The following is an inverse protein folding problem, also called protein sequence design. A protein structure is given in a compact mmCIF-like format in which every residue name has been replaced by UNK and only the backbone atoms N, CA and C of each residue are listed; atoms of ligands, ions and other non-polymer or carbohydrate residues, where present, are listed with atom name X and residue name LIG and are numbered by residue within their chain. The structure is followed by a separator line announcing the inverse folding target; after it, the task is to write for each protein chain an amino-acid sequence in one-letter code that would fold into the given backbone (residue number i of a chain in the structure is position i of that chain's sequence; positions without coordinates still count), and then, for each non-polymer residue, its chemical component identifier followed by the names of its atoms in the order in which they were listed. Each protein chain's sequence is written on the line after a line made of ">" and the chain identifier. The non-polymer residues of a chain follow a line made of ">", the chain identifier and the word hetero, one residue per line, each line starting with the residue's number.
data_IF_860287912238
#
_entry.id   IF_860287912238
#
_cell.length_a   1.000
_cell.length_b   1.000
_cell.length_c   1.000
_cell.angle_alpha   90.00
_cell.angle_beta   90.00
_cell.angle_gamma   90.00
#
_symmetry.space_group_name_H-M   'P 1'
#
loop_
_entity.id
_entity.type
_entity.pdbx_description
1 polymer ?
#
# COMPACT_ATOMS: atom_id res chain seq x y z
N UNK A 1 -18.44 0.70 -6.64
CA UNK A 1 -17.29 -0.25 -7.76
C UNK A 1 -16.26 0.87 -8.00
N UNK A 2 -14.97 0.82 -7.65
CA UNK A 2 -13.87 1.16 -8.23
C UNK A 2 -13.61 1.20 -9.54
N UNK A 3 -13.50 1.48 -10.58
CA UNK A 3 -13.61 0.99 -11.61
C UNK A 3 -12.13 1.80 -12.56
N UNK A 4 -11.26 0.25 -13.08
CA UNK A 4 -10.26 1.09 -13.65
C UNK A 4 -10.33 1.70 -14.95
N UNK A 5 -10.07 2.79 -15.51
CA UNK A 5 -10.04 3.29 -16.37
C UNK A 5 -10.97 4.70 -16.84
N UNK A 6 -11.61 5.65 -15.84
CA UNK A 6 -12.17 6.72 -16.20
C UNK A 6 -11.26 8.06 -16.04
N UNK A 7 -10.28 7.81 -17.15
CA UNK A 7 -9.03 9.08 -17.20
C UNK A 7 -9.80 10.28 -17.81
N UNK A 8 -10.54 10.39 -17.70
CA UNK A 8 -11.59 11.51 -19.06
C UNK A 8 -11.43 12.90 -17.96
N UNK A 9 -10.94 13.36 -17.04
CA UNK A 9 -10.75 14.39 -15.63
C UNK A 9 -9.33 14.12 -15.76
N UNK A 10 -8.31 13.66 -16.23
CA UNK A 10 -6.90 13.86 -16.51
C UNK A 10 -6.30 14.86 -17.14
N UNK A 11 -5.65 15.44 -16.62
CA UNK A 11 -4.70 16.38 -17.59
C UNK A 11 -3.91 15.66 -18.34
N UNK A 12 -2.98 16.36 -19.72
CA UNK A 12 -2.56 15.31 -20.40
C UNK A 12 -1.05 15.05 -20.08
N UNK A 13 -0.66 15.85 -19.10
CA UNK A 13 0.71 15.82 -18.39
C UNK A 13 0.59 14.35 -17.69
N UNK A 14 -0.67 14.50 -16.79
CA UNK A 14 -0.56 13.09 -16.19
C UNK A 14 -0.69 11.97 -16.76
N UNK A 15 -1.23 11.67 -17.76
CA UNK A 15 -1.41 10.70 -18.85
C UNK A 15 0.13 10.17 -19.37
N UNK A 16 0.66 11.35 -19.71
CA UNK A 16 2.42 11.62 -19.93
C UNK A 16 2.88 10.63 -18.83
N UNK A 17 2.42 11.43 -17.73
CA UNK A 17 3.69 10.62 -16.73
C UNK A 17 3.04 8.93 -16.18
N UNK A 18 1.88 9.00 -16.30
CA UNK A 18 1.74 7.57 -16.44
C UNK A 18 1.78 6.46 -17.62
N UNK A 19 2.13 7.17 -18.63
CA UNK A 19 2.17 6.10 -20.15
C UNK A 19 3.70 6.15 -19.92
N UNK A 20 4.83 6.97 -19.29
CA UNK A 20 6.20 7.10 -18.93
C UNK A 20 5.89 5.91 -17.71
N UNK A 21 5.67 5.92 -16.67
CA UNK A 21 4.98 5.26 -15.74
C UNK A 21 5.33 3.31 -16.38
N UNK A 22 4.34 3.53 -17.22
CA UNK A 22 3.61 1.99 -17.82
C UNK A 22 5.17 1.25 -18.67
N UNK A 23 5.55 2.38 -19.28
CA UNK A 23 7.33 1.56 -19.88
C UNK A 23 8.03 1.22 -19.42
N UNK A 24 8.12 2.43 -18.32
CA UNK A 24 9.47 1.77 -17.36
C UNK A 24 8.87 0.44 -16.17
N UNK A 25 7.71 -0.01 -16.16
CA UNK A 25 7.35 -0.81 -15.17
C UNK A 25 7.59 -2.13 -16.15
N UNK A 26 7.35 -2.17 -17.27
CA UNK A 26 7.75 -3.09 -18.35
C UNK A 26 9.14 -3.67 -18.22
N UNK A 27 9.55 -2.40 -18.50
CA UNK A 27 11.52 -2.29 -19.06
C UNK A 27 11.82 -2.87 -17.45
N UNK A 28 11.68 -2.37 -16.15
CA UNK A 28 12.03 -3.47 -15.26
C UNK A 28 12.31 -5.02 -14.84
N UNK A 29 10.82 -5.39 -15.51
CA UNK A 29 10.47 -6.28 -15.42
C UNK A 29 11.35 -7.46 -16.53
N UNK A 30 11.13 -6.86 -17.96
CA UNK A 30 11.62 -6.86 -19.15
C UNK A 30 13.27 -7.13 -18.45
N UNK A 31 13.99 -6.38 -18.04
CA UNK A 31 15.65 -6.97 -17.67
C UNK A 31 15.87 -7.93 -16.41
N UNK A 32 15.15 -7.82 -15.42
CA UNK A 32 15.22 -9.16 -14.63
C UNK A 32 15.10 -10.20 -15.68
N UNK A 33 13.92 -10.20 -16.35
CA UNK A 33 13.39 -11.72 -16.72
C UNK A 33 15.21 -11.74 -18.13
N UNK A 34 15.44 -11.38 -18.40
CA UNK A 34 17.18 -11.20 -19.24
C UNK A 34 17.87 -12.04 -18.29
N UNK A 35 17.62 -11.79 -17.31
CA UNK A 35 19.03 -12.59 -16.23
C UNK A 35 18.10 -14.23 -15.33
N UNK A 36 16.68 -14.46 -15.93
CA UNK A 36 16.11 -15.55 -15.14
C UNK A 36 15.53 -14.99 -14.10
N UNK A 37 15.34 -13.99 -13.34
CA UNK A 37 14.51 -13.68 -12.33
C UNK A 37 13.46 -12.50 -12.73
N UNK A 38 12.83 -12.35 -11.09
CA UNK A 38 11.59 -11.58 -10.75
C UNK A 38 11.33 -10.70 -10.00
N UNK A 39 10.23 -9.60 -10.02
CA UNK A 39 10.54 -9.09 -8.71
C UNK A 39 10.27 -9.15 -7.56
N UNK A 40 9.48 -10.70 -7.52
CA UNK A 40 9.64 -11.57 -6.50
C UNK A 40 10.62 -12.29 -6.15
N UNK A 41 11.47 -12.73 -6.92
CA UNK A 41 12.88 -13.34 -6.60
C UNK A 41 13.87 -12.11 -6.38
N UNK A 42 13.66 -11.18 -6.52
CA UNK A 42 15.13 -9.96 -6.49
C UNK A 42 14.52 -9.58 -4.63
N UNK A 43 13.35 -9.42 -4.32
CA UNK A 43 12.79 -8.86 -2.97
C UNK A 43 13.05 -10.54 -2.01
N UNK A 44 13.10 -11.48 -2.31
CA UNK A 44 13.14 -12.58 -1.57
C UNK A 44 15.06 -13.53 -2.20
N UNK A 45 15.80 -12.36 -2.45
CA UNK A 45 17.23 -12.70 -2.93
C UNK A 45 17.72 -13.76 -1.42
N UNK A 46 18.95 -14.54 -1.83
CA UNK A 46 19.59 -14.95 -0.81
C UNK A 46 18.11 -16.06 0.20
N UNK A 47 16.68 -16.15 -0.20
CA UNK A 47 15.73 -16.91 1.10
C UNK A 47 15.64 -18.12 -0.36
N UNK A 48 15.94 -19.06 0.66
CA UNK A 48 15.57 -20.74 -0.15
C UNK A 48 14.09 -20.74 -0.41
N UNK A 49 13.35 -20.10 1.03
CA UNK A 49 12.28 -20.18 0.47
C UNK A 49 11.17 -18.99 1.29
N UNK A 50 9.80 -18.89 1.13
CA UNK A 50 9.24 -17.62 1.77
C UNK A 50 8.66 -18.27 3.17
N UNK A 51 8.96 -17.17 4.22
CA UNK A 51 8.23 -18.11 5.34
C UNK A 51 7.43 -16.98 5.38
N UNK A 52 5.68 -17.94 6.24
CA UNK A 52 4.68 -16.82 6.64
C UNK A 52 4.73 -15.77 7.32
N UNK A 53 4.61 -14.53 7.04
CA UNK A 53 4.49 -13.30 8.08
C UNK A 53 5.63 -12.73 8.14
N UNK A 54 6.77 -13.36 7.54
CA UNK A 54 8.10 -13.22 7.34
C UNK A 54 8.28 -11.94 6.82
N UNK A 55 9.06 -10.75 6.93
CA UNK A 55 8.91 -9.65 6.05
C UNK A 55 10.46 -9.60 5.30
N UNK A 56 10.43 -9.21 3.49
CA UNK A 56 11.69 -9.30 2.92
C UNK A 56 11.80 -8.17 2.07
N UNK A 57 12.72 -7.44 2.25
CA UNK A 57 14.05 -7.85 3.04
C UNK A 57 13.92 -7.81 4.33
N UNK A 58 14.80 -8.64 5.56
CA UNK A 58 14.83 -8.55 6.58
C UNK A 58 15.27 -7.28 7.03
N UNK A 59 14.24 -7.20 7.82
CA UNK A 59 14.96 -5.07 8.77
C UNK A 59 13.86 -4.07 7.17
N UNK A 60 13.44 -4.76 6.42
CA UNK A 60 12.66 -3.67 5.66
C UNK A 60 13.14 -3.26 4.45
N UNK A 61 13.11 -2.47 3.78
CA UNK A 61 13.70 -1.26 3.10
C UNK A 61 13.03 0.03 3.05
N UNK A 62 14.10 1.32 3.79
CA UNK A 62 13.91 2.19 4.17
C UNK A 62 15.08 3.06 3.12
N UNK A 63 14.42 4.21 2.94
CA UNK A 63 15.24 5.55 2.09
C UNK A 63 15.19 6.38 2.84
N UNK A 64 16.99 6.83 3.38
CA UNK A 64 16.55 7.97 4.16
C UNK A 64 16.68 8.94 3.46
N UNK A 65 16.40 9.38 1.95
CA UNK A 65 16.03 10.71 1.72
C UNK A 65 14.85 11.16 1.55
N UNK A 66 14.15 9.66 1.05
CA UNK A 66 12.86 10.04 0.44
C UNK A 66 12.00 9.93 1.71
N UNK A 67 12.18 9.28 2.88
CA UNK A 67 11.46 8.10 3.65
C UNK A 67 10.67 7.53 3.80
N UNK A 68 10.57 7.31 2.25
CA UNK A 68 9.56 5.93 1.55
C UNK A 68 10.28 4.67 2.44
N UNK A 69 9.17 3.60 2.31
CA UNK A 69 9.68 2.54 2.90
C UNK A 69 8.66 0.94 2.56
N UNK A 70 9.64 -0.06 2.57
CA UNK A 70 8.39 -1.02 1.82
C UNK A 70 8.81 -2.39 2.86
N UNK A 71 7.85 -3.23 2.98
CA UNK A 71 8.33 -5.05 2.95
C UNK A 71 7.66 -5.17 1.86
N UNK A 72 8.11 -6.98 1.16
CA UNK A 72 7.22 -7.87 1.20
C UNK A 72 7.22 -8.92 2.27
N UNK A 73 5.54 -9.75 2.10
CA UNK A 73 5.39 -11.02 2.79
C UNK A 73 4.29 -11.73 2.04
N UNK A 74 4.35 -13.09 2.53
CA UNK A 74 3.69 -14.25 1.96
C UNK A 74 2.60 -14.46 3.98
N UNK A 75 1.22 -14.90 3.35
CA UNK A 75 0.35 -15.59 4.20
C UNK A 75 0.86 -16.90 4.01
N UNK A 76 0.27 -17.82 4.99
CA UNK A 76 -0.32 -19.20 4.62
C UNK A 76 -1.21 -19.00 3.59
N UNK A 77 -1.42 -20.43 2.94
CA UNK A 77 -2.18 -20.78 1.52
C UNK A 77 -3.56 -20.70 1.95
N UNK A 78 -3.94 -20.78 3.43
CA UNK A 78 -5.65 -20.97 3.56
C UNK A 78 -5.99 -19.28 3.90
N UNK A 79 -5.02 -18.62 4.44
CA UNK A 79 -5.41 -16.93 4.65
C UNK A 79 -5.48 -16.38 3.07
N UNK A 80 -4.59 -16.63 1.69
CA UNK A 80 -4.81 -16.12 0.75
C UNK A 80 -5.96 -16.00 -0.08
N UNK A 81 -6.27 -15.25 -1.18
CA UNK A 81 -6.83 -15.47 -2.41
C UNK A 81 -6.47 -16.53 -3.25
N UNK A 82 -7.17 -17.05 -4.13
CA UNK A 82 -6.35 -18.50 -5.16
C UNK A 82 -5.68 -17.77 -6.11
N UNK A 83 -5.27 -16.71 -6.50
CA UNK A 83 -4.54 -15.86 -7.21
C UNK A 83 -3.40 -15.43 -6.89
N UNK A 84 -3.04 -14.72 -5.47
CA UNK A 84 -2.12 -13.86 -4.90
C UNK A 84 -0.87 -14.79 -4.35
N UNK A 85 0.11 -15.01 -4.69
CA UNK A 85 1.17 -15.44 -3.52
C UNK A 85 1.91 -14.53 -2.45
N UNK A 86 1.69 -13.15 -2.40
CA UNK A 86 1.95 -12.55 -1.49
C UNK A 86 1.88 -10.91 -1.59
N UNK A 87 2.79 -10.08 -0.87
CA UNK A 87 2.34 -8.51 -1.03
C UNK A 87 3.38 -7.62 -0.46
N UNK A 88 3.32 -6.53 -1.52
CA UNK A 88 4.11 -5.82 -0.89
C UNK A 88 3.04 -4.41 -0.32
N UNK A 89 3.91 -4.34 1.49
CA UNK A 89 3.65 -2.97 1.37
C UNK A 89 4.25 -1.82 1.69
N UNK A 90 3.59 -0.80 1.72
CA UNK A 90 4.05 0.42 1.09
C UNK A 90 4.00 1.71 2.32
N UNK A 91 5.01 2.03 2.39
CA UNK A 91 4.68 3.45 3.44
C UNK A 91 5.75 4.48 3.17
N UNK A 92 5.20 5.57 3.95
CA UNK A 92 6.14 7.06 3.92
C UNK A 92 5.95 7.52 5.68
N UNK A 93 7.33 7.59 5.75
CA UNK A 93 7.61 8.06 7.59
C UNK A 93 7.51 9.51 7.39
N UNK A 94 7.35 10.31 8.72
CA UNK A 94 6.78 11.86 8.88
C UNK A 94 7.75 12.28 8.18
N UNK A 95 9.45 12.15 8.28
CA UNK A 95 10.26 13.27 7.47
C UNK A 95 9.79 13.40 5.90
N UNK A 96 9.04 12.35 5.48
CA UNK A 96 8.78 12.32 3.80
C UNK A 96 7.59 13.16 3.63
N UNK A 97 6.56 13.02 4.69
CA UNK A 97 5.39 13.96 4.28
C UNK A 97 5.78 15.59 4.23
N UNK A 98 4.15 15.56 3.32
CA UNK A 98 4.22 17.11 3.19
C UNK A 98 4.04 17.85 4.45
N UNK A 99 4.20 19.10 4.36
CA UNK A 99 4.21 20.01 5.96
C UNK A 99 2.89 20.33 5.39
N UNK A 100 2.41 20.19 7.12
CA UNK A 100 1.19 20.45 7.83
C UNK A 100 0.79 19.19 7.86
N UNK A 101 0.81 17.77 7.10
CA UNK A 101 0.41 16.46 7.56
C UNK A 101 -0.08 16.64 9.08
N UNK A 102 -0.75 15.97 9.32
CA UNK A 102 -1.47 15.43 10.55
C UNK A 102 -1.70 14.57 11.11
N UNK A 103 -1.57 13.54 11.91
CA UNK A 103 -2.83 12.55 12.25
C UNK A 103 -4.02 12.58 12.61
N UNK A 104 -5.07 11.77 12.02
CA UNK A 104 -6.36 11.46 12.22
C UNK A 104 -6.52 11.00 13.72
N UNK A 105 -7.06 11.72 14.43
CA UNK A 105 -7.51 11.20 15.65
C UNK A 105 -9.16 12.03 15.59
N UNK A 106 -9.08 10.13 15.53
CA UNK A 106 -11.49 9.97 15.82
C UNK A 106 -11.36 9.92 17.01
N UNK A 107 -12.36 10.74 17.64
CA UNK A 107 -12.92 11.13 19.11
C UNK A 107 -13.40 9.59 19.80
N UNK A 108 -12.78 8.88 20.90
CA UNK A 108 -13.29 7.59 21.91
C UNK A 108 -15.00 8.14 21.43
N UNK A 109 -15.57 7.30 21.26
CA UNK A 109 -16.71 6.68 21.56
C UNK A 109 -16.49 6.50 22.74
N UNK A 110 -17.07 7.08 24.22
CA UNK A 110 -17.72 6.99 25.16
C UNK A 110 -17.85 5.12 25.57
N UNK A 111 -16.67 4.52 25.51
CA UNK A 111 -17.64 3.04 26.25
C UNK A 111 -17.75 3.48 27.54
N UNK A 112 -18.92 3.31 27.82
CA UNK A 112 -19.59 3.22 29.24
C UNK A 112 -19.17 1.48 29.57
N UNK A 113 -17.73 1.53 30.47
CA UNK A 113 -17.72 0.29 31.30
C UNK A 113 -17.48 -0.99 30.47
N UNK A 114 -16.59 -1.28 29.37
CA UNK A 114 -16.23 -2.52 28.53
C UNK A 114 -15.10 -3.10 29.65
N UNK A 115 -15.70 -3.79 30.49
CA UNK A 115 -14.54 -4.55 30.96
C UNK A 115 -12.84 -4.80 30.43
N UNK A 116 -11.76 -4.37 30.57
CA UNK A 116 -10.57 -4.68 29.70
C UNK A 116 -10.83 -6.37 29.63
N UNK A 117 -10.61 -6.57 28.39
CA UNK A 117 -10.42 -8.09 27.82
C UNK A 117 -8.96 -8.45 28.19
N UNK A 118 -8.87 -9.83 29.01
CA UNK A 118 -7.81 -10.20 29.04
C UNK A 118 -6.77 -10.23 28.53
N UNK A 119 -5.26 -9.56 28.62
CA UNK A 119 -4.82 -9.67 27.57
C UNK A 119 -3.75 -11.66 27.25
N UNK A 120 -3.89 -11.97 26.21
CA UNK A 120 -3.55 -12.73 25.80
C UNK A 120 -1.74 -12.48 25.86
N UNK A 121 -1.20 -13.16 26.21
CA UNK A 121 0.28 -12.73 26.27
C UNK A 121 1.18 -12.93 25.01
N UNK A 122 1.00 -14.03 24.13
CA UNK A 122 0.81 -14.32 22.80
C UNK A 122 0.09 -13.25 21.99
N UNK A 123 -0.32 -12.43 22.03
CA UNK A 123 -0.45 -11.34 21.32
C UNK A 123 0.37 -9.69 21.67
N UNK A 124 1.35 -9.44 20.71
CA UNK A 124 1.63 -7.95 21.02
C UNK A 124 1.28 -7.44 21.28
N UNK A 125 1.39 -6.18 22.39
CA UNK A 125 0.00 -5.13 23.35
C UNK A 125 -0.42 -4.30 21.97
N UNK A 126 -1.77 -4.08 21.55
CA UNK A 126 -2.22 -3.52 20.69
C UNK A 126 -1.20 -2.10 20.59
N UNK A 127 -1.14 -1.74 18.79
CA UNK A 127 0.01 0.00 19.03
C UNK A 127 -0.30 1.17 19.91
N UNK A 128 -0.55 1.55 20.71
CA UNK A 128 -1.20 2.75 21.57
C UNK A 128 -1.56 4.03 20.25
N UNK A 129 -2.93 4.83 20.81
CA UNK A 129 -3.65 5.03 19.29
C UNK A 129 -2.98 5.98 19.53
N UNK A 130 -2.83 6.39 18.25
CA UNK A 130 -1.78 8.04 17.17
C UNK A 130 -1.69 8.86 17.94
N UNK A 131 -0.34 8.59 19.10
CA UNK A 131 0.10 9.35 19.30
C UNK A 131 1.55 10.20 18.45
N UNK A 132 0.55 11.10 17.63
CA UNK A 132 1.38 11.98 17.17
C UNK A 132 2.53 11.81 15.96
N UNK A 133 2.75 12.69 15.09
CA UNK A 133 4.48 12.46 14.53
C UNK A 133 5.96 12.63 14.40
N UNK A 134 5.58 12.34 16.73
CA UNK A 134 7.02 12.21 17.53
C UNK A 134 7.73 11.18 17.26
N UNK A 135 6.84 10.12 16.96
CA UNK A 135 7.38 8.66 17.66
C UNK A 135 8.18 8.23 15.85
N UNK A 136 7.76 8.67 14.79
CA UNK A 136 8.68 8.33 13.52
C UNK A 136 7.83 6.76 13.36
N UNK A 137 6.09 6.70 13.41
CA UNK A 137 5.72 5.93 13.12
C UNK A 137 5.63 5.77 11.56
N UNK A 138 5.37 5.08 11.01
CA UNK A 138 4.66 5.55 8.92
C UNK A 138 3.32 5.31 8.82
N UNK A 139 3.27 6.25 8.16
CA UNK A 139 1.66 5.97 7.81
C UNK A 139 1.79 4.64 5.95
N UNK A 140 0.85 4.21 6.68
CA UNK A 140 0.94 2.87 4.91
C UNK A 140 -0.19 3.37 3.99
N UNK A 141 0.41 3.52 2.94
CA UNK A 141 -0.35 3.96 1.42
C UNK A 141 -0.98 2.82 1.25
N UNK A 142 -0.28 1.99 0.07
CA UNK A 142 -1.22 1.15 -0.68
C UNK A 142 -0.61 -0.09 -0.44
N UNK A 143 -1.00 -1.76 -0.64
CA UNK A 143 -0.42 -3.00 -0.63
C UNK A 143 -0.59 -3.25 -2.01
N UNK A 144 0.47 -4.08 -2.62
CA UNK A 144 0.10 -4.52 -3.92
C UNK A 144 0.44 -5.87 -3.92
N UNK A 145 -0.82 -6.29 -4.21
CA UNK A 145 -0.61 -8.18 -4.08
C UNK A 145 0.35 -8.86 -5.51
N UNK A 146 0.38 -9.22 -5.36
CA UNK A 146 1.73 -10.18 -6.36
C UNK A 146 0.82 -11.77 -6.49
N UNK A 147 1.05 -12.47 -8.08
CA UNK A 147 0.79 -13.63 -8.09
C UNK A 147 1.66 -14.68 -8.22
N UNK A 148 2.03 -15.88 -7.90
CA UNK A 148 2.91 -16.58 -8.26
C UNK A 148 4.18 -16.48 -9.48
N UNK A 149 4.14 -15.79 -10.32
CA UNK A 149 4.49 -15.20 -11.39
C UNK A 149 5.22 -14.24 -11.65
N UNK A 150 4.92 -13.51 -10.40
CA UNK A 150 5.38 -12.13 -9.99
C UNK A 150 5.05 -11.22 -10.71
N UNK A 151 3.29 -11.29 -11.08
CA UNK A 151 2.62 -10.08 -11.63
C UNK A 151 2.06 -9.11 -10.65
N UNK A 152 1.68 -7.93 -10.58
CA UNK A 152 0.65 -7.61 -9.30
C UNK A 152 -0.77 -7.78 -10.42
N UNK A 153 -1.57 -8.13 -8.78
CA UNK A 153 -3.07 -8.37 -9.44
C UNK A 153 -3.94 -7.93 -8.44
N UNK A 154 -3.50 -7.06 -7.48
CA UNK A 154 -4.43 -5.91 -6.67
C UNK A 154 -4.03 -5.11 -6.49
N UNK A 155 -4.15 -4.31 -5.97
CA UNK A 155 -4.19 -3.11 -5.10
C UNK A 155 -5.10 -3.14 -3.52
N UNK A 156 -4.59 -2.99 -2.42
CA UNK A 156 -5.33 -2.82 -1.74
C UNK A 156 -5.23 -1.98 -0.21
N UNK A 157 -5.99 -1.72 0.62
CA UNK A 157 -5.55 -0.80 1.97
C UNK A 157 -5.98 -1.41 3.00
N UNK A 158 -5.28 -1.36 3.97
CA UNK A 158 -5.18 -1.95 5.29
C UNK A 158 -5.66 -1.68 6.68
N UNK A 159 -6.74 -1.75 7.33
CA UNK A 159 -7.33 -1.30 8.83
C UNK A 159 -5.23 -0.90 9.02
N UNK A 160 -5.77 0.32 10.35
CA UNK A 160 -4.68 0.18 11.06
C UNK A 160 -3.92 -0.66 12.04
N UNK A 161 -4.49 -1.60 12.44
CA UNK A 161 -4.07 -2.71 13.64
C UNK A 161 -3.04 -3.77 12.52
N UNK A 162 -3.69 -3.71 11.00
CA UNK A 162 -2.83 -4.75 10.49
C UNK A 162 -1.02 -4.37 10.29
N UNK A 163 -0.80 -3.12 10.51
CA UNK A 163 1.11 -2.99 10.03
C UNK A 163 0.68 -1.55 11.15
N UNK A 164 0.35 -1.66 12.06
CA UNK A 164 0.92 -0.43 12.95
C UNK A 164 1.16 0.61 13.25
N UNK A 165 0.92 1.09 11.92
CA UNK A 165 0.41 2.68 11.09
C UNK A 165 -0.13 3.38 12.17
N UNK A 166 0.55 4.83 12.25
CA UNK A 166 -0.51 6.26 12.00
C UNK A 166 -1.55 6.76 11.34
N UNK A 167 -2.74 6.94 11.46
CA UNK A 167 -3.47 6.94 10.53
C UNK A 167 -3.51 8.48 10.22
N UNK A 168 -4.05 8.67 8.74
CA UNK A 168 -3.96 9.84 8.30
C UNK A 168 -5.29 10.01 7.39
N UNK A 169 -6.14 11.15 7.00
CA UNK A 169 -6.93 11.14 6.42
C UNK A 169 -6.52 11.25 4.95
N UNK A 170 -7.83 10.58 4.21
CA UNK A 170 -7.77 10.03 2.85
C UNK A 170 -6.84 11.44 1.98
N UNK A 171 -6.64 13.09 2.22
CA UNK A 171 -6.51 14.05 1.46
C UNK A 171 -5.02 13.97 1.55
N UNK A 172 -4.63 13.59 2.79
CA UNK A 172 -3.34 13.78 3.02
C UNK A 172 -2.57 12.27 2.52
N UNK A 173 -3.21 11.10 3.27
CA UNK A 173 -2.25 9.87 2.48
C UNK A 173 -2.18 10.11 0.71
N UNK A 174 -2.84 10.50 0.43
CA UNK A 174 -3.13 11.21 -1.45
C UNK A 174 -2.10 11.68 -1.89
N UNK A 175 -1.77 12.96 -0.98
CA UNK A 175 -0.69 13.88 -1.19
C UNK A 175 0.44 13.03 -0.77
N UNK A 176 0.37 12.25 -0.03
CA UNK A 176 2.02 11.36 0.08
C UNK A 176 2.66 9.98 -0.70
N UNK A 177 1.44 9.82 -1.89
CA UNK A 177 1.44 9.19 -3.20
C UNK A 177 2.66 9.67 -4.14
N UNK A 178 2.67 10.84 -4.54
CA UNK A 178 3.31 11.50 -5.36
C UNK A 178 4.94 11.72 -4.49
N UNK A 179 5.35 11.77 -3.08
CA UNK A 179 6.41 11.30 -2.57
C UNK A 179 6.60 10.11 -2.35
N UNK A 180 6.40 9.04 -2.49
CA UNK A 180 6.80 7.52 -2.52
C UNK A 180 7.73 7.26 -3.56
N UNK A 181 9.00 7.63 -3.22
CA UNK A 181 10.20 6.97 -4.30
C UNK A 181 11.31 6.08 -3.68
N UNK A 182 12.17 5.11 -3.73
CA UNK A 182 13.03 4.15 -3.29
C UNK A 182 14.32 4.16 -4.04
N UNK A 183 15.10 5.43 -3.87
CA UNK A 183 16.27 6.02 -5.06
C UNK A 183 17.40 4.77 -4.34
N UNK A 184 17.12 3.58 -4.26
CA UNK A 184 18.60 3.02 -3.41
C UNK A 184 19.09 1.92 -4.70
N UNK A 185 20.50 1.02 -4.60
CA UNK A 185 20.46 0.46 -5.41
C UNK A 185 20.14 -1.33 -4.83
N UNK A 186 19.70 -1.27 -3.63
CA UNK A 186 19.67 -2.54 -2.77
C UNK A 186 18.04 -2.47 -2.00
N UNK A 187 17.38 -3.64 -1.85
CA UNK A 187 17.51 -4.83 -2.27
C UNK A 187 18.07 -4.78 -3.82
N UNK A 188 17.17 -4.45 -4.84
CA UNK A 188 17.30 -4.91 -6.49
C UNK A 188 16.67 -3.60 -6.73
N UNK A 189 17.95 -2.15 -7.92
CA UNK A 189 17.32 -1.36 -8.08
C UNK A 189 16.50 -1.37 -9.64
N UNK A 190 16.41 -2.53 -10.36
CA UNK A 190 14.45 -2.64 -10.76
C UNK A 190 13.72 -2.26 -9.82
N UNK A 191 13.56 -3.47 -8.80
CA UNK A 191 12.37 -3.38 -7.97
C UNK A 191 11.85 -2.43 -7.34
N UNK A 192 13.06 -1.54 -6.69
CA UNK A 192 12.78 -0.16 -5.96
C UNK A 192 12.50 0.68 -7.02
N UNK A 193 12.51 0.90 -8.50
CA UNK A 193 12.05 2.08 -9.62
C UNK A 193 10.77 1.50 -9.98
N UNK A 194 10.38 -0.19 -10.19
CA UNK A 194 8.76 -0.85 -10.60
C UNK A 194 8.23 -0.39 -9.37
N UNK A 195 8.20 -0.17 -8.02
CA UNK A 195 7.76 -0.15 -6.97
C UNK A 195 7.11 1.52 -7.05
N UNK A 196 8.13 2.44 -7.25
CA UNK A 196 7.76 4.10 -7.62
C UNK A 196 7.49 4.19 -9.07
N UNK A 197 7.38 3.18 -10.09
CA UNK A 197 6.66 3.20 -11.45
C UNK A 197 4.78 2.85 -11.36
N UNK A 198 4.56 1.64 -10.52
CA UNK A 198 3.24 1.43 -10.06
C UNK A 198 2.25 2.31 -9.18
N UNK A 199 3.41 3.39 -8.26
CA UNK A 199 2.34 4.64 -7.99
C UNK A 199 2.06 5.40 -8.96
N UNK A 200 2.99 5.68 -10.01
CA UNK A 200 2.66 6.87 -11.57
C UNK A 200 1.58 6.41 -12.15
N UNK A 201 1.73 4.89 -12.44
CA UNK A 201 1.04 4.19 -13.24
C UNK A 201 -0.80 4.39 -12.56
N UNK A 202 -0.79 3.81 -11.45
CA UNK A 202 -2.18 3.47 -10.89
C UNK A 202 -2.37 4.75 -10.04
N UNK A 203 -1.94 5.85 -10.01
CA UNK A 203 -2.05 6.95 -9.46
C UNK A 203 -3.71 7.74 -9.15
N UNK A 204 -4.69 7.32 -9.78
CA UNK A 204 -5.84 7.53 -10.17
C UNK A 204 -6.97 6.45 -8.81
N UNK A 205 -6.25 5.48 -9.18
CA UNK A 205 -7.01 3.76 -8.78
C UNK A 205 -6.47 4.10 -6.84
N UNK A 206 -5.15 4.81 -7.20
CA UNK A 206 -4.59 4.69 -5.41
C UNK A 206 -5.26 5.67 -4.47
N UNK A 207 -5.86 6.94 -4.94
CA UNK A 207 -6.29 8.06 -4.65
C UNK A 207 -8.09 7.44 -4.15
N UNK A 208 -8.74 6.67 -5.40
CA UNK A 208 -9.36 6.82 -5.51
C UNK A 208 -9.66 5.21 -3.96
N UNK A 209 -8.98 4.67 -3.96
CA UNK A 209 -9.09 3.19 -2.83
C UNK A 209 -8.61 3.77 -1.39
N UNK A 210 -7.91 4.97 -1.61
CA UNK A 210 -7.47 5.41 -0.30
C UNK A 210 -8.89 6.49 0.17
N UNK A 211 -9.61 7.05 -0.65
CA UNK A 211 -10.39 7.02 -0.36
C UNK A 211 -11.65 6.66 0.22
N UNK A 212 -11.47 5.74 -0.77
CA UNK A 212 -12.70 4.70 -0.42
C UNK A 212 -12.64 3.93 1.07
N UNK A 213 -11.47 3.67 1.74
CA UNK A 213 -10.92 3.36 3.00
C UNK A 213 -11.35 3.89 4.15
N UNK A 214 -11.42 4.97 3.81
CA UNK A 214 -11.96 6.40 4.97
C UNK A 214 -13.41 6.25 5.09
N UNK A 215 -14.35 6.10 3.62
CA UNK A 215 -15.42 5.80 3.84
C UNK A 215 -15.89 4.68 4.16
N UNK A 216 -15.54 3.47 4.13
CA UNK A 216 -15.35 2.18 4.76
C UNK A 216 -15.13 2.31 6.30
N UNK A 217 -14.43 2.78 6.59
CA UNK A 217 -13.96 3.01 8.25
C UNK A 217 -15.00 3.43 8.90
N UNK A 218 -15.32 4.88 7.93
CA UNK A 218 -16.06 5.68 8.73
C UNK A 218 -17.58 5.01 8.90
N UNK A 219 -18.29 4.18 7.98
CA UNK A 219 -18.75 3.19 7.56
C UNK A 219 -19.15 2.13 8.53
N UNK A 220 -18.02 1.98 8.91
CA UNK A 220 -17.96 0.67 9.98
C UNK A 220 -17.97 1.06 11.41
N UNK A 221 -17.27 2.41 11.95
CA UNK A 221 -17.58 2.88 12.90
C UNK A 221 -19.03 3.45 13.32
N UNK A 222 -19.98 3.50 12.46
CA UNK A 222 -21.12 3.94 12.69
C UNK A 222 -22.00 3.01 13.06
N UNK A 223 -21.86 1.54 12.16
CA UNK A 223 -22.55 0.34 12.42
C UNK A 223 -22.42 -0.37 13.84
N UNK A 224 -21.01 -0.23 14.37
CA UNK A 224 -20.59 -0.99 15.21
C UNK A 224 -20.07 -0.23 16.38
N UNK A 225 -20.81 1.01 16.44
CA UNK A 225 -20.77 1.87 17.80
C UNK A 225 -20.49 1.17 19.05
N UNK A 226 -19.53 1.99 19.73
CA UNK A 226 -19.53 1.04 21.57
C UNK A 226 -18.51 0.28 21.60
N UNK A 227 -18.30 -1.04 20.64
CA UNK A 227 -17.69 -1.86 21.00
C UNK A 227 -16.13 -1.99 20.81
N UNK A 228 -15.43 -1.86 20.03
CA UNK A 228 -14.07 -1.73 19.44
C UNK A 228 -13.52 -0.27 18.79
N UNK A 229 -12.26 0.53 19.29
CA UNK A 229 -12.05 1.13 18.51
C UNK A 229 -12.37 0.79 17.31
N UNK A 230 -12.16 1.36 15.88
CA UNK A 230 -12.56 1.47 14.76
C UNK A 230 -11.55 0.55 14.13
N UNK A 231 -9.94 1.51 14.32
CA UNK A 231 -9.04 1.06 14.00
C UNK A 231 -8.45 0.37 14.33
N UNK A 232 -8.79 -1.08 15.68
CA UNK A 232 -8.25 -1.86 16.45
C UNK A 232 -9.22 -2.77 15.81
N UNK A 233 -10.42 -2.64 15.50
CA UNK A 233 -11.17 -3.91 15.07
C UNK A 233 -10.71 -4.80 14.07
N UNK A 234 -10.30 -6.07 14.60
CA UNK A 234 -9.95 -7.28 13.92
C UNK A 234 -10.55 -7.90 12.65
N UNK A 235 -12.09 -7.42 12.70
CA UNK A 235 -13.01 -7.59 11.98
C UNK A 235 -12.95 -7.07 10.60
N UNK A 236 -12.38 -5.80 10.26
CA UNK A 236 -12.00 -4.70 9.59
C UNK A 236 -10.61 -4.89 9.10
N UNK A 237 -10.61 -5.85 8.31
CA UNK A 237 -8.67 -6.29 8.04
C UNK A 237 -8.55 -5.55 6.58
N UNK A 238 -8.91 -6.01 5.63
CA UNK A 238 -8.84 -5.61 4.22
C UNK A 238 -9.37 -4.41 3.98
N UNK A 239 -9.13 -2.67 3.91
CA UNK A 239 -10.61 -2.02 3.98
C UNK A 239 -11.42 -1.71 2.70
N UNK A 240 -10.27 -1.13 1.66
CA UNK A 240 -10.58 -1.31 0.12
C UNK A 240 -9.75 -2.15 -0.73
N UNK A 241 -9.95 -2.05 -1.59
CA UNK A 241 -9.31 -3.03 -2.93
C UNK A 241 -9.94 -2.85 -4.17
N UNK A 242 -8.85 -3.04 -5.25
CA UNK A 242 -9.02 -3.13 -6.39
C UNK A 242 -8.34 -4.21 -7.19
N UNK A 243 -8.82 -5.02 -7.97
CA UNK A 243 -8.23 -5.99 -8.68
C UNK A 243 -7.66 -5.26 -10.16
N UNK A 244 -6.23 -5.86 -10.22
CA UNK A 244 -5.66 -4.79 -11.17
C UNK A 244 -4.83 -5.36 -12.02
N UNK A 245 -4.73 -5.07 -13.70
CA UNK A 245 -4.20 -5.54 -14.99
C UNK A 245 -3.05 -4.57 -15.17
N UNK A 246 -1.74 -4.77 -15.32
CA UNK A 246 -1.06 -3.85 -15.52
C UNK A 246 -1.31 -3.75 -17.79
N UNK A 247 -1.19 -4.48 -17.70
CA UNK A 247 -1.20 -4.30 -19.94
C UNK A 247 -2.20 -3.90 -19.98
N UNK A 248 -3.47 -4.12 -19.05
CA UNK A 248 -5.05 -3.07 -19.54
C UNK A 248 -4.65 -1.85 -19.02
N UNK A 249 -4.05 -1.54 -18.40
CA UNK A 249 -3.85 -0.16 -17.42
C UNK A 249 -3.27 1.03 -19.02
N UNK A 250 -1.75 -0.10 -19.15
CA UNK A 250 -1.18 0.88 -20.16
C UNK A 250 -1.89 1.04 -21.19
N UNK A 251 -2.76 0.12 -21.75
CA UNK A 251 -3.43 0.54 -23.02
C UNK A 251 -4.86 1.69 -22.63
N UNK A 252 -5.58 1.53 -21.53
CA UNK A 252 -6.27 2.77 -21.33
C UNK A 252 -5.58 3.87 -21.04
N UNK A 253 -4.66 4.51 -20.64
CA UNK A 253 -3.76 5.41 -20.29
C UNK A 253 -3.25 5.69 -22.07
N UNK A 254 -2.80 4.74 -22.98
CA UNK A 254 -2.57 5.08 -24.14
C UNK A 254 -3.40 5.68 -25.08
N UNK A 255 -4.87 4.97 -25.03
CA UNK A 255 -6.02 5.59 -25.87
C UNK A 255 -6.66 6.91 -25.48
N UNK A 256 -6.66 7.21 -23.61
CA UNK A 256 -7.05 8.38 -22.73
C UNK A 256 -5.72 9.59 -23.66
N UNK A 257 -4.37 8.84 -24.05
CA UNK A 257 -3.53 10.34 -24.47
C UNK A 257 -3.93 10.41 -25.46
N UNK A 258 -4.43 9.94 -27.46
CA UNK A 258 -5.37 9.91 -27.93
C UNK A 258 -6.33 10.70 -28.15
N UNK A 259 -7.11 10.50 -27.25
CA UNK A 259 -8.58 11.82 -27.01
C UNK A 259 -8.24 13.41 -26.33
N UNK A 260 -6.95 13.37 -25.86
CA UNK A 260 -6.91 14.95 -25.28
C UNK A 260 -5.65 15.31 -26.09
N UNK A 261 -5.47 15.08 -27.85
CA UNK A 261 -4.26 14.86 -28.35
C UNK A 261 -4.95 16.31 -29.22
#
# INVERSE_FOLDING_TARGET
>A
MLRLGDFSRLERAELESMAAAGEETLDCRRVLAKSGDSLIGEVLHGTAAACDWTHYPAGDVYDPVTHAQYFYHVHPPAERRPQEQGHFHTFLRPRGMPLGTRPLVLPELAIADAPAAPADPAIPPAPQPNQGADNDEPSHLVAIAMDGDGNPVRLFTTNRWVTGETWYAAADVTAMLDRFAIDLARPSWPLNRWLGAMFRLFRPQMCALIQARDDAVMSWRRRHRGKVHVFEDRRLEVVSALDIDVDEQIRQVALALKQVA
#
